data_IF_284190370344
#
_entry.id   IF_284190370344
#
_cell.length_a   1.000
_cell.length_b   1.000
_cell.length_c   1.000
_cell.angle_alpha   90.00
_cell.angle_beta   90.00
_cell.angle_gamma   90.00
#
_symmetry.space_group_name_H-M   'P 1'
#
loop_
_entity.id
_entity.type
_entity.pdbx_description
1 polymer ?
#
# COMPACT_ATOMS: atom_id res chain seq x y z
N UNK A 1 -8.08 -16.33 7.82
CA UNK A 1 -7.55 -16.74 6.70
C UNK A 1 -7.28 -15.88 5.65
N UNK A 2 -8.20 -15.30 5.07
CA UNK A 2 -7.54 -14.16 3.78
C UNK A 2 -6.01 -13.12 4.54
N UNK A 3 -6.07 -13.27 5.90
CA UNK A 3 -4.33 -12.18 5.87
C UNK A 3 -3.25 -13.89 5.94
N UNK A 4 -3.81 -14.78 6.26
CA UNK A 4 -2.80 -15.58 6.45
C UNK A 4 -2.59 -16.17 4.10
N UNK A 5 -3.69 -16.26 3.96
CA UNK A 5 -3.29 -16.83 2.47
C UNK A 5 -2.38 -15.39 1.86
N UNK A 6 -3.17 -14.06 1.97
CA UNK A 6 -1.93 -13.03 1.55
C UNK A 6 -0.52 -12.63 2.07
N UNK A 7 -0.15 -13.77 3.01
CA UNK A 7 1.00 -13.75 3.92
C UNK A 7 1.75 -14.79 2.87
N UNK A 8 1.08 -15.77 2.35
CA UNK A 8 1.38 -16.40 1.37
C UNK A 8 1.65 -16.88 -0.21
N UNK A 9 1.22 -15.34 -0.29
CA UNK A 9 1.17 -15.04 -1.75
C UNK A 9 2.07 -14.23 -1.74
N UNK A 10 2.63 -13.20 -0.67
CA UNK A 10 3.35 -12.60 -0.65
C UNK A 10 4.97 -13.29 -0.28
N UNK A 11 4.98 -14.28 0.38
CA UNK A 11 6.33 -15.06 0.51
C UNK A 11 6.55 -16.25 -0.73
N UNK A 12 5.11 -16.32 -1.91
CA UNK A 12 5.38 -16.88 -3.06
C UNK A 12 6.19 -16.21 -3.72
N UNK A 13 5.79 -14.74 -3.76
CA UNK A 13 6.46 -13.56 -4.69
C UNK A 13 7.76 -13.39 -4.73
N UNK A 14 7.89 -13.70 -3.13
CA UNK A 14 9.78 -13.11 -2.83
C UNK A 14 10.45 -14.27 -3.07
N UNK A 15 10.11 -15.76 -2.88
CA UNK A 15 10.34 -16.71 -3.25
C UNK A 15 11.12 -16.69 -4.95
N UNK A 16 10.12 -16.50 -5.59
CA UNK A 16 9.97 -16.85 -6.83
C UNK A 16 10.94 -15.61 -7.11
N UNK A 17 10.72 -13.93 -6.91
CA UNK A 17 11.91 -13.52 -7.39
C UNK A 17 13.22 -13.89 -7.03
N UNK A 18 13.67 -14.45 -5.47
CA UNK A 18 14.43 -14.75 -5.12
C UNK A 18 15.76 -15.81 -6.33
N UNK A 19 14.43 -16.87 -6.46
CA UNK A 19 14.97 -17.89 -7.12
C UNK A 19 15.38 -17.62 -8.96
N UNK A 20 13.92 -16.44 -9.21
CA UNK A 20 14.51 -16.31 -10.53
C UNK A 20 16.04 -15.17 -10.81
N UNK A 21 15.87 -14.06 -9.65
CA UNK A 21 17.03 -13.04 -10.24
C UNK A 21 17.91 -12.98 -8.97
N UNK A 22 18.19 -14.28 -8.26
CA UNK A 22 19.30 -14.28 -7.19
C UNK A 22 20.24 -15.19 -8.24
N UNK A 23 20.12 -16.05 -8.93
CA UNK A 23 20.81 -17.20 -9.38
C UNK A 23 20.70 -16.28 -11.30
N UNK A 24 20.44 -15.54 -11.52
CA UNK A 24 21.10 -15.04 -12.60
C UNK A 24 21.90 -13.96 -12.70
N UNK A 25 22.45 -13.56 -11.46
CA UNK A 25 23.18 -12.30 -11.12
C UNK A 25 23.07 -10.89 -12.10
N UNK A 26 21.67 -10.69 -11.88
CA UNK A 26 21.10 -9.84 -12.80
C UNK A 26 20.77 -8.44 -11.56
N UNK A 27 21.25 -7.76 -11.50
CA UNK A 27 20.65 -6.61 -10.14
C UNK A 27 20.08 -5.81 -10.24
N UNK A 28 20.00 -5.41 -11.81
CA UNK A 28 18.89 -4.46 -12.16
C UNK A 28 17.31 -4.15 -12.75
N UNK A 29 17.07 -5.61 -12.24
CA UNK A 29 15.60 -5.81 -12.39
C UNK A 29 14.63 -5.30 -11.32
N UNK A 30 14.00 -3.70 -11.75
CA UNK A 30 13.66 -3.34 -10.40
C UNK A 30 11.97 -3.08 -10.83
N UNK A 31 11.67 -3.53 -11.60
CA UNK A 31 10.14 -3.35 -12.71
C UNK A 31 9.20 -4.62 -12.99
N UNK A 32 8.09 -4.42 -12.82
CA UNK A 32 6.99 -5.43 -13.06
C UNK A 32 7.10 -5.86 -14.74
N UNK A 33 7.62 -5.04 -15.20
CA UNK A 33 7.82 -5.11 -17.01
C UNK A 33 8.73 -6.24 -17.05
N UNK A 34 9.56 -6.24 -16.03
CA UNK A 34 10.88 -7.45 -16.57
C UNK A 34 9.84 -8.71 -15.49
N UNK A 35 9.61 -8.51 -14.79
CA UNK A 35 9.27 -9.88 -14.69
C UNK A 35 7.87 -10.96 -15.34
N UNK A 36 7.23 -9.90 -16.11
CA UNK A 36 6.68 -10.48 -17.52
C UNK A 36 7.70 -11.60 -18.51
N UNK A 37 8.56 -10.46 -18.86
CA UNK A 37 9.53 -11.18 -19.95
C UNK A 37 10.39 -12.39 -19.10
N UNK A 38 10.80 -12.21 -17.92
CA UNK A 38 11.71 -13.14 -17.79
C UNK A 38 11.03 -14.60 -17.12
N UNK A 39 9.67 -14.30 -16.71
CA UNK A 39 8.81 -15.25 -16.37
C UNK A 39 8.97 -16.52 -17.92
N UNK A 40 8.68 -15.98 -18.79
CA UNK A 40 8.45 -16.55 -19.99
C UNK A 40 9.38 -17.92 -20.59
N UNK A 41 10.71 -17.32 -20.12
CA UNK A 41 11.87 -18.09 -21.07
C UNK A 41 12.00 -19.43 -19.56
N UNK A 42 11.58 -19.03 -18.65
CA UNK A 42 12.08 -19.60 -17.37
C UNK A 42 11.17 -20.68 -16.55
N UNK A 43 9.74 -20.78 -17.19
CA UNK A 43 8.68 -21.82 -16.83
C UNK A 43 8.29 -22.63 -17.73
N UNK A 44 8.76 -22.42 -18.68
CA UNK A 44 8.33 -23.29 -20.32
C UNK A 44 6.89 -23.72 -20.77
N UNK A 45 6.14 -22.91 -19.91
CA UNK A 45 4.88 -22.84 -19.87
C UNK A 45 4.40 -21.47 -20.50
N UNK A 46 3.63 -21.88 -22.02
CA UNK A 46 2.96 -20.62 -23.01
C UNK A 46 2.15 -19.15 -21.86
N UNK A 47 1.45 -19.76 -20.40
CA UNK A 47 0.35 -19.34 -20.31
C UNK A 47 0.62 -18.90 -18.95
N UNK A 48 1.85 -18.95 -18.34
CA UNK A 48 2.50 -18.10 -17.28
C UNK A 48 1.96 -16.57 -17.12
N UNK A 49 2.59 -15.96 -18.06
CA UNK A 49 2.27 -14.65 -18.53
C UNK A 49 0.81 -14.26 -18.23
N UNK A 50 0.11 -15.03 -19.23
CA UNK A 50 -1.49 -15.09 -18.98
C UNK A 50 -1.86 -14.86 -17.51
N UNK A 51 -1.41 -15.91 -17.01
CA UNK A 51 -1.90 -16.17 -15.45
C UNK A 51 -2.01 -14.87 -14.22
N UNK A 52 -0.39 -14.14 -14.49
CA UNK A 52 0.36 -13.40 -14.35
C UNK A 52 -0.83 -12.18 -14.51
N UNK A 53 -0.97 -11.91 -16.10
CA UNK A 53 -2.08 -10.51 -16.76
C UNK A 53 -3.33 -10.92 -15.55
N UNK A 54 -3.95 -11.86 -15.93
CA UNK A 54 -5.19 -12.02 -14.88
C UNK A 54 -5.53 -11.73 -13.44
N UNK A 55 -4.41 -12.08 -12.67
CA UNK A 55 -3.80 -12.06 -11.28
C UNK A 55 -3.87 -10.37 -11.16
N UNK A 56 -3.28 -9.51 -11.89
CA UNK A 56 -3.03 -8.15 -11.83
C UNK A 56 -3.55 -7.34 -12.12
N UNK A 57 -4.65 -7.72 -13.09
CA UNK A 57 -6.36 -7.37 -13.63
C UNK A 57 -7.30 -7.24 -12.07
N UNK A 58 -6.87 -9.24 -11.46
CA UNK A 58 -8.03 -9.09 -10.59
C UNK A 58 -7.76 -8.26 -9.60
N UNK A 59 -6.36 -8.20 -8.84
CA UNK A 59 -5.94 -7.77 -7.56
C UNK A 59 -6.56 -5.94 -7.77
N UNK A 60 -6.44 -5.34 -9.19
CA UNK A 60 -6.63 -4.03 -9.73
C UNK A 60 -7.96 -3.73 -8.87
N UNK A 61 -8.90 -5.06 -9.34
CA UNK A 61 -10.51 -4.29 -9.01
C UNK A 61 -10.77 -4.62 -7.65
N UNK A 62 -10.10 -5.50 -7.08
CA UNK A 62 -10.05 -5.36 -5.44
C UNK A 62 -9.48 -4.14 -4.52
N UNK A 63 -8.45 -3.36 -5.27
CA UNK A 63 -8.58 -2.67 -4.79
C UNK A 63 -9.23 -1.10 -4.66
N UNK A 64 -9.64 -1.53 -6.29
CA UNK A 64 -10.69 -0.06 -6.65
C UNK A 64 -11.62 0.34 -5.70
N UNK A 65 -12.53 -1.49 -5.51
CA UNK A 65 -13.42 -1.51 -4.85
C UNK A 65 -13.14 -1.23 -3.27
N UNK A 66 -12.17 -1.57 -2.45
CA UNK A 66 -11.73 -1.24 -1.38
C UNK A 66 -12.09 -0.24 -0.83
N UNK A 67 -10.68 0.65 -2.25
CA UNK A 67 -10.95 1.99 -1.77
C UNK A 67 -12.07 2.89 -2.05
N UNK A 68 -12.79 2.46 -3.08
CA UNK A 68 -14.34 3.32 -2.80
C UNK A 68 -14.82 3.33 -1.79
N UNK A 69 -14.77 2.29 -0.99
CA UNK A 69 -15.69 1.66 0.04
C UNK A 69 -15.13 2.28 1.41
N UNK A 70 -14.02 1.99 1.54
CA UNK A 70 -13.21 2.97 2.49
C UNK A 70 -12.88 4.17 2.49
N UNK A 71 -13.07 4.93 1.62
CA UNK A 71 -13.30 6.35 0.68
C UNK A 71 -14.54 6.70 1.30
N UNK A 72 -15.35 5.81 1.08
CA UNK A 72 -16.78 6.80 1.56
C UNK A 72 -16.98 6.74 3.04
N UNK A 73 -16.57 5.58 3.81
CA UNK A 73 -16.84 4.98 5.37
C UNK A 73 -15.73 6.74 5.78
N UNK A 74 -14.62 6.91 5.54
CA UNK A 74 -13.87 8.30 5.65
C UNK A 74 -14.79 9.53 5.44
N UNK A 75 -15.10 9.90 4.34
CA UNK A 75 -15.81 10.79 3.90
C UNK A 75 -17.13 11.13 4.63
N UNK A 76 -18.15 9.93 5.01
CA UNK A 76 -19.50 10.13 5.88
C UNK A 76 -18.60 10.44 7.29
N UNK A 77 -17.99 9.65 7.65
CA UNK A 77 -17.97 9.47 9.00
C UNK A 77 -17.14 10.84 9.40
N UNK A 78 -16.12 11.44 9.13
CA UNK A 78 -15.23 12.29 9.55
C UNK A 78 -15.68 13.82 8.76
N UNK A 79 -16.18 13.78 7.63
CA UNK A 79 -16.38 14.79 6.52
C UNK A 79 -17.92 15.01 6.85
N UNK A 80 -18.61 14.02 6.85
CA UNK A 80 -20.70 14.29 7.05
C UNK A 80 -20.67 14.49 5.52
N UNK A 81 -19.94 14.23 4.63
CA UNK A 81 -19.87 14.09 2.78
C UNK A 81 -20.77 13.23 2.35
N UNK A 82 -22.10 13.56 1.91
CA UNK A 82 -22.46 12.61 0.72
C UNK A 82 -22.40 12.25 -0.46
N UNK A 83 -21.74 11.89 -1.58
CA UNK A 83 -21.30 12.12 -3.09
C UNK A 83 -21.49 10.50 -3.51
N UNK A 84 -21.97 11.00 -4.91
CA UNK A 84 -22.44 9.80 -5.09
C UNK A 84 -20.98 8.75 -6.16
N UNK A 85 -21.13 7.53 -5.85
CA UNK A 85 -19.86 6.99 -6.31
C UNK A 85 -18.88 7.30 -7.20
N UNK A 86 -19.71 7.19 -8.53
CA UNK A 86 -18.91 7.29 -9.66
C UNK A 86 -18.13 8.99 -9.40
N UNK A 87 -18.74 9.74 -9.33
CA UNK A 87 -18.19 11.35 -8.80
C UNK A 87 -16.87 11.05 -7.77
N UNK A 88 -17.27 10.74 -6.69
CA UNK A 88 -16.20 10.31 -5.91
C UNK A 88 -14.63 9.49 -6.82
N UNK A 89 -15.40 8.85 -7.03
CA UNK A 89 -13.91 7.96 -8.44
C UNK A 89 -13.46 8.48 -9.38
N UNK A 90 -14.27 10.32 -9.75
CA UNK A 90 -13.97 10.88 -10.78
C UNK A 90 -13.07 11.98 -9.89
N UNK A 91 -13.23 12.32 -8.87
CA UNK A 91 -12.46 13.41 -8.23
C UNK A 91 -11.31 12.96 -7.71
N UNK A 92 -11.33 11.64 -6.92
CA UNK A 92 -9.94 11.39 -6.05
C UNK A 92 -9.22 10.84 -7.54
N UNK A 93 -9.68 10.53 -8.28
CA UNK A 93 -8.49 9.85 -9.86
C UNK A 93 -8.12 11.12 -10.41
N UNK A 94 -8.93 12.32 -10.92
CA UNK A 94 -8.21 13.67 -10.97
C UNK A 94 -7.12 14.32 -10.40
N UNK A 95 -7.56 14.07 -8.76
CA UNK A 95 -6.46 14.49 -7.75
C UNK A 95 -5.29 13.76 -7.77
N UNK A 96 -5.38 12.37 -8.12
CA UNK A 96 -4.25 11.69 -8.45
C UNK A 96 -4.08 11.90 -9.47
N UNK A 97 -4.10 11.81 -10.88
CA UNK A 97 -3.90 12.52 -12.11
C UNK A 97 -2.95 13.35 -12.52
N UNK A 98 -3.85 14.34 -11.73
CA UNK A 98 -3.77 16.21 -12.29
C UNK A 98 -1.82 16.40 -12.01
N UNK A 99 -1.80 16.22 -10.81
CA UNK A 99 -0.67 16.39 -10.21
C UNK A 99 0.49 15.78 -10.61
N UNK A 100 0.28 14.51 -10.78
CA UNK A 100 1.34 13.45 -11.70
C UNK A 100 1.60 13.77 -13.04
N UNK A 101 0.54 13.72 -13.52
CA UNK A 101 0.57 14.52 -15.21
C UNK A 101 1.45 15.96 -15.16
N UNK A 102 1.12 16.96 -14.43
CA UNK A 102 2.09 18.03 -14.29
C UNK A 102 3.21 17.85 -14.01
N UNK A 103 3.77 16.93 -12.52
CA UNK A 103 5.38 16.80 -12.57
C UNK A 103 6.08 16.28 -13.53
N UNK A 104 4.88 15.03 -14.78
CA UNK A 104 5.67 14.63 -15.91
C UNK A 104 5.78 15.15 -16.53
N UNK A 105 5.26 16.51 -17.10
CA UNK A 105 5.38 17.56 -17.68
C UNK A 105 6.42 18.29 -17.46
N UNK A 106 6.23 18.73 -16.06
CA UNK A 106 7.45 19.67 -15.83
C UNK A 106 9.17 19.64 -15.52
N UNK A 107 8.69 18.17 -14.85
CA UNK A 107 10.05 17.70 -14.18
C UNK A 107 10.42 15.95 -14.57
N UNK A 108 9.59 16.06 -15.53
CA UNK A 108 9.99 14.77 -16.52
C UNK A 108 9.67 13.33 -15.42
N UNK A 109 10.74 12.50 -15.71
CA UNK A 109 10.82 10.90 -15.17
C UNK A 109 11.05 11.08 -13.71
N UNK A 110 12.77 11.54 -13.34
CA UNK A 110 12.60 12.40 -11.74
C UNK A 110 11.63 12.95 -10.77
N UNK A 111 10.62 13.83 -11.70
CA UNK A 111 9.72 14.22 -10.30
C UNK A 111 8.62 13.58 -10.47
N UNK A 112 8.13 12.71 -11.27
CA UNK A 112 7.72 11.65 -11.09
C UNK A 112 7.54 10.38 -9.94
N UNK A 113 8.96 10.00 -10.13
CA UNK A 113 9.48 8.76 -9.42
C UNK A 113 9.05 10.02 -7.58
N UNK A 114 9.81 11.11 -8.04
CA UNK A 114 9.72 11.45 -6.42
C UNK A 114 8.49 11.46 -6.13
N UNK A 115 7.75 12.28 -6.79
CA UNK A 115 5.83 12.20 -6.53
C UNK A 115 5.27 10.90 -5.71
N UNK A 116 6.14 9.82 -6.52
CA UNK A 116 5.38 8.14 -6.34
C UNK A 116 6.36 7.85 -4.74
N UNK A 117 7.51 8.68 -4.60
CA UNK A 117 8.24 8.22 -2.87
C UNK A 117 7.66 9.05 -2.03
N UNK A 118 6.91 10.37 -2.26
CA UNK A 118 6.08 11.08 -1.56
C UNK A 118 4.53 10.53 -1.28
N UNK A 119 4.14 9.81 -2.45
CA UNK A 119 2.76 9.38 -1.84
C UNK A 119 2.85 7.99 -1.24
N UNK A 120 3.96 7.11 -1.18
CA UNK A 120 4.50 6.43 0.03
C UNK A 120 4.76 6.78 1.22
N UNK A 121 5.22 8.08 1.39
CA UNK A 121 5.33 8.82 2.77
C UNK A 121 4.07 9.54 3.46
N UNK A 122 3.38 9.49 2.58
CA UNK A 122 1.82 9.69 3.29
C UNK A 122 1.29 8.98 3.65
N UNK A 123 1.44 7.82 3.05
CA UNK A 123 0.40 6.59 2.97
C UNK A 123 1.13 6.22 4.34
N UNK A 124 2.24 6.41 4.53
CA UNK A 124 2.74 5.47 5.89
C UNK A 124 2.88 6.39 6.86
N UNK A 125 2.53 7.74 6.78
CA UNK A 125 2.06 8.91 7.73
C UNK A 125 0.83 7.96 8.63
N UNK A 126 -0.42 8.08 7.32
CA UNK A 126 -2.11 7.99 7.70
C UNK A 126 -1.63 6.61 8.62
N UNK A 127 -1.41 5.36 8.10
CA UNK A 127 -1.00 4.20 9.00
C UNK A 127 -0.90 4.46 10.54
N UNK A 128 0.12 4.97 10.85
CA UNK A 128 0.04 5.63 12.36
C UNK A 128 -0.58 6.00 12.58
N UNK A 129 -1.21 7.50 11.90
CA UNK A 129 -2.61 8.29 12.55
C UNK A 129 -3.59 7.52 12.75
N UNK A 130 -4.03 5.76 11.95
CA UNK A 130 -5.17 4.98 11.86
C UNK A 130 -4.55 4.27 13.36
N UNK A 131 -3.75 3.75 13.56
CA UNK A 131 -3.92 2.56 14.69
C UNK A 131 -3.60 3.31 15.87
N UNK A 132 -3.56 4.54 16.17
CA UNK A 132 -3.23 5.00 17.80
C UNK A 132 -4.74 5.09 18.04
N UNK A 133 -5.68 5.86 17.54
CA UNK A 133 -7.01 6.08 17.53
C UNK A 133 -7.77 4.62 17.69
N UNK A 134 -7.74 3.85 16.61
CA UNK A 134 -8.34 2.17 17.29
C UNK A 134 -7.80 1.35 18.50
N UNK A 135 -6.46 1.54 18.91
CA UNK A 135 -6.34 1.10 19.93
C UNK A 135 -6.90 1.26 21.00
N UNK A 136 -7.00 2.64 21.00
CA UNK A 136 -7.67 3.76 21.78
C UNK A 136 -8.82 3.41 21.78
N UNK A 137 -9.68 3.59 21.30
CA UNK A 137 -11.10 3.10 20.70
C UNK A 137 -11.80 1.66 21.24
N UNK A 138 -10.88 1.14 20.76
CA UNK A 138 -10.38 -0.43 21.27
C UNK A 138 -10.31 -1.02 22.54
N UNK A 139 -9.75 -0.07 23.03
CA UNK A 139 -9.52 0.12 24.68
C UNK A 139 -10.33 0.87 25.77
N UNK A 140 -11.23 1.48 24.90
CA UNK A 140 -12.44 2.35 25.80
C UNK A 140 -13.72 1.47 26.59
N UNK A 141 -13.56 1.37 27.36
CA UNK A 141 -14.94 0.43 27.96
C UNK A 141 -16.24 1.42 27.94
N UNK A 142 -16.30 2.65 27.60
CA UNK A 142 -17.70 3.26 26.98
C UNK A 142 -18.02 2.90 25.83
N UNK A 143 -16.94 2.13 24.71
CA UNK A 143 -17.68 1.95 23.56
C UNK A 143 -17.42 0.63 23.39
N UNK A 144 -16.43 0.41 23.81
CA UNK A 144 -16.64 -1.51 23.89
C UNK A 144 -17.01 -2.48 24.63
N UNK A 145 -17.79 -1.66 25.86
CA UNK A 145 -18.31 -2.57 26.76
C UNK A 145 -17.82 -4.05 27.23
N UNK A 146 -18.48 -5.10 26.95
CA UNK A 146 -17.74 -6.57 27.87
C UNK A 146 -16.68 -6.93 26.86
N UNK A 147 -16.22 -6.19 25.36
CA UNK A 147 -15.64 -6.74 24.01
C UNK A 147 -14.58 -5.34 24.20
N UNK A 148 -13.95 -5.14 25.61
CA UNK A 148 -12.57 -4.74 25.77
C UNK A 148 -11.41 -5.45 25.55
N UNK A 149 -10.55 -4.47 25.07
CA UNK A 149 -9.38 -5.68 24.54
C UNK A 149 -8.55 -5.49 25.98
N UNK A 150 -8.33 -6.95 25.89
CA UNK A 150 -7.81 -7.22 27.67
C UNK A 150 -6.02 -6.76 27.36
N UNK A 151 -5.72 -6.23 29.16
CA UNK A 151 -4.35 -5.89 29.07
C UNK A 151 -3.39 -6.17 27.93
N UNK A 152 -3.11 -7.44 28.20
CA UNK A 152 -2.36 -8.12 27.54
C UNK A 152 -2.28 -7.64 25.96
N UNK A 153 -3.50 -7.84 24.67
CA UNK A 153 -3.44 -7.40 24.20
C UNK A 153 -3.38 -5.41 23.74
N UNK A 154 -3.99 -5.30 24.89
CA UNK A 154 -3.56 -3.39 24.64
C UNK A 154 -2.33 -2.85 24.87
N UNK A 155 -0.89 -3.90 25.79
CA UNK A 155 -0.02 -3.34 25.37
C UNK A 155 0.68 -4.09 24.41
N UNK A 156 0.63 -4.89 23.82
CA UNK A 156 1.07 -5.61 22.67
C UNK A 156 0.80 -5.36 21.25
N UNK A 157 -0.47 -4.43 21.15
CA UNK A 157 -1.23 -3.29 20.40
C UNK A 157 -0.54 -1.87 20.08
N UNK A 158 0.14 -1.40 21.40
CA UNK A 158 0.36 0.07 21.84
C UNK A 158 2.44 -0.50 20.88
N UNK A 159 2.54 -1.63 21.67
CA UNK A 159 4.36 -2.29 21.00
C UNK A 159 4.43 -2.00 19.91
N UNK A 160 3.51 -2.77 19.38
CA UNK A 160 3.28 -2.56 17.73
C UNK A 160 3.01 -1.16 17.13
N UNK A 161 2.12 -0.52 17.38
CA UNK A 161 2.29 1.26 16.93
C UNK A 161 2.99 1.82 17.22
N UNK A 162 3.69 2.19 18.21
CA UNK A 162 4.92 2.53 18.99
C UNK A 162 6.37 2.21 17.45
N UNK A 163 6.51 1.02 17.39
CA UNK A 163 7.51 0.33 16.35
C UNK A 163 7.05 0.42 15.24
N UNK A 164 6.08 0.71 14.28
CA UNK A 164 5.41 1.26 13.37
C UNK A 164 5.83 2.81 12.90
N UNK A 165 5.41 3.59 14.00
CA UNK A 165 5.09 4.59 14.02
C UNK A 165 6.99 5.23 13.82
N UNK A 166 8.06 4.50 14.99
CA UNK A 166 8.95 4.59 14.59
C UNK A 166 9.76 4.54 13.70
N UNK A 167 9.18 3.27 12.90
CA UNK A 167 9.87 3.28 11.57
C UNK A 167 9.36 4.44 10.82
N UNK A 168 8.45 4.61 10.83
CA UNK A 168 7.97 5.82 9.59
C UNK A 168 9.15 7.10 10.17
N UNK A 169 8.31 7.18 11.50
CA UNK A 169 9.56 8.48 11.52
C UNK A 169 10.94 8.57 11.06
N UNK A 170 11.76 7.16 11.02
CA UNK A 170 12.75 7.13 10.66
C UNK A 170 13.10 7.01 8.99
N UNK A 171 12.11 6.51 7.93
CA UNK A 171 12.15 6.63 6.96
C UNK A 171 11.54 8.00 6.33
N UNK A 172 10.69 8.69 7.27
CA UNK A 172 11.08 9.85 6.95
C UNK A 172 12.22 11.10 6.80
N UNK A 173 13.03 11.01 8.10
CA UNK A 173 13.43 11.74 8.60
C UNK A 173 14.60 11.75 7.22
N UNK A 174 14.96 9.98 7.02
CA UNK A 174 15.78 9.40 6.01
C UNK A 174 15.16 9.90 4.22
N UNK A 175 14.23 9.90 4.16
CA UNK A 175 13.70 10.68 2.58
C UNK A 175 13.93 12.24 3.01
N UNK A 176 13.78 12.93 3.68
CA UNK A 176 14.32 14.50 3.63
C UNK A 176 15.26 14.75 3.98
N UNK A 177 16.04 14.11 4.37
CA UNK A 177 17.39 13.91 4.39
C UNK A 177 17.82 13.84 2.71
N UNK A 178 17.87 12.93 2.24
CA UNK A 178 17.89 12.85 0.83
C UNK A 178 17.18 13.79 -0.40
N UNK A 179 16.42 13.99 0.29
CA UNK A 179 15.46 15.62 -0.52
C UNK A 179 16.39 17.57 -0.31
N UNK A 180 16.89 17.26 1.36
CA UNK A 180 17.77 18.58 1.51
C UNK A 180 19.44 18.26 0.62
N UNK A 181 19.75 17.14 0.91
CA UNK A 181 20.90 17.19 0.69
C UNK A 181 21.77 16.66 -0.73
#
# INVERSE_FOLDING_TARGET
VALSFALFINAAILIVAAATFHRSGETGVAEIQDAYRLLTPLLGVGGASAVFAFALLASGQNSTLTGTLAGQIVMEGFLNIRIRPWLRRLITRLIAIVPAALTAIFFGEHGTAQLLILSQVILSLQLSFAVFPLVRFTSDRLKMGEFVNPTWLKILAYVVAVFIASLNAYLLVRIFSTWIG
#
